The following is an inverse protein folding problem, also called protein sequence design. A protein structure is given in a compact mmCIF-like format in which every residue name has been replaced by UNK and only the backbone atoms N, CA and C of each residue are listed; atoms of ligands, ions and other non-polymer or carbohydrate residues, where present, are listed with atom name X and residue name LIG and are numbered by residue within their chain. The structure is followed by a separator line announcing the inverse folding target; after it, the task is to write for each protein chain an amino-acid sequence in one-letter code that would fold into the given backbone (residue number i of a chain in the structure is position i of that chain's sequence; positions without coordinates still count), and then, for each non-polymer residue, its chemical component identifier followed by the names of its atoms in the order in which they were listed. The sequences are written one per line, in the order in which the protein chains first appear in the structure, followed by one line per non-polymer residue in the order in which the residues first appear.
data_IF_789175567631
#
_entry.id   IF_789175567631
#
_cell.length_a   1.000
_cell.length_b   1.000
_cell.length_c   1.000
_cell.angle_alpha   90.00
_cell.angle_beta   90.00
_cell.angle_gamma   90.00
#
_symmetry.space_group_name_H-M   'P 1'
#
loop_
_entity.id
_entity.type
_entity.pdbx_description
1 polymer ?
#
# COMPACT_ATOMS: atom_id res chain seq x y z
N UNK A 1 -9.77 17.72 -8.13
CA UNK A 1 -9.37 18.21 -6.52
C UNK A 1 -9.14 17.23 -6.13
N UNK A 2 -10.65 16.44 -5.68
CA UNK A 2 -10.27 15.68 -4.51
C UNK A 2 -8.96 14.42 -4.28
N UNK A 3 -9.10 13.65 -5.18
CA UNK A 3 -7.72 12.92 -5.69
C UNK A 3 -6.36 13.58 -5.30
N UNK A 4 -5.82 15.21 -5.28
CA UNK A 4 -5.20 15.74 -4.93
C UNK A 4 -5.06 16.14 -3.40
N UNK A 5 -6.23 16.34 -3.08
CA UNK A 5 -6.66 16.52 -1.48
C UNK A 5 -5.96 15.14 -0.65
N UNK A 6 -6.39 14.04 -1.55
CA UNK A 6 -5.84 12.71 -0.17
C UNK A 6 -4.26 12.73 -0.68
N UNK A 7 -3.26 12.90 -2.00
CA UNK A 7 -2.33 13.01 -2.08
C UNK A 7 -1.38 14.42 -1.03
N UNK A 8 -2.19 15.31 -0.74
CA UNK A 8 -1.69 16.33 0.20
C UNK A 8 -1.66 16.26 1.96
N UNK A 9 -3.23 15.18 1.81
CA UNK A 9 -3.64 14.83 3.32
C UNK A 9 -2.02 13.65 3.91
N UNK A 10 -1.78 12.64 2.40
CA UNK A 10 -0.55 11.85 2.82
C UNK A 10 0.00 12.01 3.38
N UNK A 11 0.61 13.33 2.21
CA UNK A 11 2.15 13.86 2.79
C UNK A 11 2.39 14.61 4.23
N UNK A 12 1.63 15.44 4.43
CA UNK A 12 1.02 16.02 5.20
C UNK A 12 1.07 15.29 6.78
N UNK A 13 0.40 14.23 6.32
CA UNK A 13 0.34 13.00 7.44
C UNK A 13 1.56 12.65 7.91
N UNK A 14 2.36 11.99 6.25
CA UNK A 14 3.93 11.17 6.87
C UNK A 14 4.87 11.90 7.42
N UNK A 15 4.90 13.67 7.07
CA UNK A 15 5.66 14.86 7.82
C UNK A 15 5.06 14.85 9.49
N UNK A 16 4.02 14.67 9.81
CA UNK A 16 3.22 15.31 10.82
C UNK A 16 3.76 13.59 12.15
N UNK A 17 3.51 12.51 11.07
CA UNK A 17 3.93 11.25 11.64
C UNK A 17 5.82 11.21 11.99
N UNK A 18 6.21 12.11 11.62
CA UNK A 18 7.75 11.77 11.83
C UNK A 18 8.50 11.35 10.90
N UNK A 19 8.07 11.19 9.41
CA UNK A 19 8.91 10.57 8.14
C UNK A 19 10.11 11.90 7.93
N UNK A 20 11.04 11.39 7.44
CA UNK A 20 11.65 12.42 6.46
C UNK A 20 11.51 12.60 4.82
N UNK A 21 11.29 13.71 4.86
CA UNK A 21 10.87 14.67 3.60
C UNK A 21 11.58 14.18 2.60
N UNK A 22 13.13 13.27 2.51
CA UNK A 22 13.88 12.44 1.46
C UNK A 22 12.89 11.34 1.02
N UNK A 23 12.43 10.70 2.42
CA UNK A 23 12.17 9.35 2.01
C UNK A 23 10.51 9.52 1.19
N UNK A 24 9.92 10.26 1.35
CA UNK A 24 8.47 10.98 0.87
C UNK A 24 9.20 11.01 -0.54
N UNK A 25 9.95 11.93 -0.97
CA UNK A 25 10.63 12.22 -2.06
C UNK A 25 11.19 10.86 -3.38
N UNK A 26 11.84 10.15 -2.49
CA UNK A 26 12.21 8.94 -3.22
C UNK A 26 11.08 7.35 -3.22
N UNK A 27 10.65 7.40 -2.47
CA UNK A 27 9.28 6.39 -2.50
C UNK A 27 8.24 6.62 -2.75
N UNK A 28 7.95 8.41 -2.71
CA UNK A 28 6.23 8.64 -2.95
C UNK A 28 6.09 8.52 -4.57
N UNK A 29 4.68 7.75 -4.54
CA UNK A 29 4.10 7.55 -5.84
C UNK A 29 3.31 8.94 -6.17
N UNK A 30 3.12 9.67 -7.38
CA UNK A 30 2.19 11.03 -7.16
C UNK A 30 1.49 10.61 -8.63
N UNK A 31 0.30 11.00 -8.50
CA UNK A 31 -0.75 11.22 -9.29
C UNK A 31 -1.15 11.66 -10.40
N UNK A 32 -1.88 12.97 -8.91
CA UNK A 32 -2.18 14.21 -9.20
C UNK A 32 -1.01 15.37 -9.21
N UNK A 33 0.04 15.18 -9.35
CA UNK A 33 1.07 16.14 -9.39
C UNK A 33 2.38 15.30 -10.55
N UNK A 34 3.06 15.99 -11.17
CA UNK A 34 4.16 15.35 -12.23
C UNK A 34 5.26 14.82 -11.62
N UNK A 35 5.22 15.67 -10.40
CA UNK A 35 6.88 14.78 -9.46
C UNK A 35 6.42 14.87 -7.87
N UNK A 36 7.31 14.31 -7.53
CA UNK A 36 7.46 14.70 -5.45
C UNK A 36 7.65 15.87 -5.35
N UNK A 37 8.80 16.46 -6.03
CA UNK A 37 9.04 17.67 -5.66
C UNK A 37 8.23 18.48 -6.22
N UNK A 38 7.46 18.88 -7.69
CA UNK A 38 6.43 19.84 -7.21
C UNK A 38 4.88 19.26 -6.71
N UNK A 39 4.91 18.48 -5.94
CA UNK A 39 4.39 18.45 -4.87
C UNK A 39 4.65 19.36 -3.46
N UNK A 40 5.87 19.04 -3.30
CA UNK A 40 6.34 19.74 -2.19
C UNK A 40 6.79 21.67 -2.63
N UNK A 41 6.95 21.57 -3.74
CA UNK A 41 6.83 23.17 -3.96
C UNK A 41 5.16 23.70 -3.45
N UNK A 42 4.40 22.80 -4.06
CA UNK A 42 3.09 23.29 -3.87
C UNK A 42 2.74 23.19 -2.75
N UNK A 43 3.02 22.55 -1.29
CA UNK A 43 3.02 22.78 -0.13
C UNK A 43 3.44 24.12 0.32
N UNK A 44 4.89 24.04 0.09
CA UNK A 44 5.16 25.76 0.49
C UNK A 44 4.19 26.75 -0.39
N UNK A 45 4.08 26.89 -1.18
CA UNK A 45 3.50 28.17 -2.02
C UNK A 45 2.33 28.22 -1.11
N UNK A 46 1.75 27.01 -1.08
CA UNK A 46 -0.03 27.26 -0.45
C UNK A 46 0.10 27.02 0.86
N UNK A 47 1.86 27.15 1.69
CA UNK A 47 2.04 28.08 2.82
C UNK A 47 1.71 26.38 3.82
N UNK A 48 1.52 25.76 3.82
CA UNK A 48 1.27 24.16 4.32
C UNK A 48 2.94 23.80 5.00
N UNK A 49 3.72 24.25 4.35
CA UNK A 49 5.09 24.03 4.43
C UNK A 49 5.83 25.20 4.53
N UNK A 50 6.76 25.80 5.68
CA UNK A 50 7.62 27.06 5.86
C UNK A 50 8.93 26.09 6.06
N UNK A 51 9.86 26.96 5.49
CA UNK A 51 11.40 26.57 5.34
C UNK A 51 12.03 27.21 4.42
N UNK A 52 13.28 26.62 3.90
CA UNK A 52 14.15 26.68 3.30
C UNK A 52 14.15 25.55 2.10
N UNK A 53 14.20 25.97 0.68
CA UNK A 53 14.67 25.20 -0.56
C UNK A 53 15.95 25.73 -0.65
N UNK A 54 16.48 24.91 -0.93
CA UNK A 54 17.99 25.18 -1.35
C UNK A 54 18.44 24.33 -2.60
N UNK A 55 18.62 24.64 -3.52
CA UNK A 55 19.25 24.01 -4.76
C UNK A 55 20.81 24.06 -4.23
N UNK A 56 20.93 22.19 -4.10
CA UNK A 56 22.67 21.91 -3.63
C UNK A 56 22.91 21.59 -5.22
N UNK A 57 24.00 21.32 -5.31
CA UNK A 57 24.69 20.87 -6.63
C UNK A 57 24.76 19.29 -6.18
N UNK A 58 23.84 18.77 -7.14
CA UNK A 58 24.30 17.02 -6.32
C UNK A 58 25.84 16.80 -6.29
N UNK A 59 26.13 16.86 -5.49
CA UNK A 59 27.69 15.74 -5.30
C UNK A 59 27.66 14.74 -6.29
N UNK A 60 27.74 14.86 -8.00
CA UNK A 60 27.82 13.52 -8.38
C UNK A 60 28.59 12.40 -7.79
N UNK A 61 27.81 11.74 -7.38
CA UNK A 61 28.60 9.86 -7.38
C UNK A 61 29.66 10.08 -8.85
N UNK A 62 31.04 9.73 -8.34
CA UNK A 62 32.02 9.71 -9.51
C UNK A 62 32.47 10.70 -10.01
N UNK A 63 32.95 12.07 -9.85
CA UNK A 63 34.02 12.67 -10.14
C UNK A 63 34.98 12.08 -10.76
N UNK A 64 35.33 12.53 -12.43
CA UNK A 64 36.28 12.10 -12.71
C UNK A 64 37.31 12.34 -11.98
N UNK A 65 38.35 10.98 -12.08
CA UNK A 65 39.35 10.94 -11.20
C UNK A 65 40.47 12.01 -11.68
N UNK A 66 41.16 13.07 -11.21
CA UNK A 66 42.58 13.67 -11.68
C UNK A 66 43.41 12.39 -11.74
N UNK A 67 44.52 12.68 -12.57
CA UNK A 67 45.85 12.33 -12.73
C UNK A 67 46.33 12.08 -11.43
N UNK A 68 46.03 13.25 -10.44
CA UNK A 68 47.12 13.29 -9.38
C UNK A 68 46.39 12.34 -8.06
N UNK A 69 45.12 12.47 -8.13
CA UNK A 69 44.27 10.87 -7.44
C UNK A 69 44.58 10.04 -8.05
N UNK A 70 44.43 9.29 -9.38
CA UNK A 70 44.99 8.32 -9.56
C UNK A 70 46.17 7.68 -9.29
N UNK A 71 47.44 8.75 -9.11
CA UNK A 71 48.56 8.26 -9.01
C UNK A 71 48.76 8.01 -7.72
N UNK A 72 48.16 8.79 -6.91
CA UNK A 72 48.07 8.46 -5.34
C UNK A 72 47.27 7.60 -4.50
N UNK A 73 45.78 7.19 -5.23
CA UNK A 73 44.90 6.02 -4.86
C UNK A 73 45.29 4.70 -5.42
N UNK A 74 46.36 4.53 -6.88
CA UNK A 74 46.73 3.26 -7.07
C UNK A 74 48.16 3.32 -7.33
N UNK A 75 48.87 1.62 -6.72
CA UNK A 75 50.01 1.80 -7.34
C UNK A 75 50.84 1.66 -8.72
N UNK A 76 51.61 1.05 -8.95
CA UNK A 76 52.31 0.67 -10.39
C UNK A 76 51.70 -0.42 -10.67
N UNK A 77 51.50 -1.76 -9.77
CA UNK A 77 51.20 -2.86 -10.35
C UNK A 77 49.63 -2.89 -10.55
N UNK A 78 48.32 -1.90 -10.41
CA UNK A 78 47.31 -2.06 -10.05
C UNK A 78 46.59 -1.08 -11.31
N UNK A 79 47.77 -0.03 -11.67
CA UNK A 79 47.42 0.77 -12.75
C UNK A 79 48.20 -0.35 -14.09
N UNK A 80 49.19 -1.22 -13.62
CA UNK A 80 49.41 -2.12 -15.17
C UNK A 80 48.28 -3.11 -15.24
N UNK A 81 48.04 -3.48 -14.04
CA UNK A 81 46.72 -4.10 -14.32
C UNK A 81 45.55 -3.92 -14.75
N UNK A 82 44.82 -2.51 -14.67
CA UNK A 82 43.71 -1.72 -15.36
C UNK A 82 43.94 -1.59 -16.47
N UNK A 83 45.15 -1.47 -17.01
CA UNK A 83 45.97 -0.94 -18.44
C UNK A 83 45.85 -2.41 -19.35
N UNK A 84 46.51 -3.82 -18.65
CA UNK A 84 46.05 -4.93 -19.47
C UNK A 84 44.97 -5.31 -19.70
N UNK A 85 43.73 -5.21 -18.63
CA UNK A 85 42.07 -5.58 -18.69
C UNK A 85 41.70 -4.75 -20.28
N UNK A 86 42.14 -3.86 -20.19
CA UNK A 86 41.34 -2.73 -20.82
C UNK A 86 42.36 -2.75 -22.71
N UNK A 87 43.36 -4.01 -22.61
CA UNK A 87 43.98 -4.21 -24.05
C UNK A 87 44.90 -3.23 -24.21
N UNK A 88 45.96 -2.08 -23.49
CA UNK A 88 46.37 -1.30 -23.04
C UNK A 88 47.57 -1.51 -22.55
N UNK A 89 49.00 -0.63 -23.61
CA UNK A 89 50.26 -1.00 -22.93
C UNK A 89 50.46 -0.47 -21.63
N UNK A 90 51.25 -1.48 -20.65
CA UNK A 90 51.70 -1.84 -19.71
C UNK A 90 53.45 -1.31 -19.17
N UNK A 91 53.96 -0.81 -20.36
CA UNK A 91 55.24 -0.18 -20.12
C UNK A 91 55.31 1.27 -19.91
N UNK A 92 56.27 1.79 -19.12
CA UNK A 92 56.49 3.13 -18.83
C UNK A 92 56.78 3.65 -17.80
N UNK A 93 56.86 4.65 -17.45
CA UNK A 93 56.92 5.39 -15.89
C UNK A 93 55.78 5.92 -14.98
N UNK A 94 55.61 5.78 -14.16
CA UNK A 94 53.97 5.64 -13.02
C UNK A 94 52.93 6.92 -13.85
N UNK A 95 53.72 7.79 -14.24
CA UNK A 95 53.20 9.29 -14.71
C UNK A 95 52.10 8.97 -15.70
N UNK A 96 53.28 8.03 -16.77
CA UNK A 96 52.36 7.61 -18.17
C UNK A 96 51.47 6.58 -18.12
N UNK A 97 51.72 5.63 -17.17
CA UNK A 97 50.38 4.80 -16.99
C UNK A 97 49.02 5.78 -15.99
N UNK A 98 49.15 6.72 -15.84
CA UNK A 98 48.06 7.09 -15.11
C UNK A 98 47.34 8.00 -16.28
N UNK A 99 47.80 9.02 -17.44
CA UNK A 99 47.19 9.38 -18.13
C UNK A 99 46.78 7.92 -18.99
N UNK A 100 47.29 7.06 -19.46
CA UNK A 100 46.66 6.19 -20.02
C UNK A 100 45.56 5.60 -19.02
N UNK A 101 45.11 5.30 -17.93
CA UNK A 101 44.16 5.20 -16.93
C UNK A 101 43.10 6.18 -16.79
N UNK A 102 43.24 7.67 -16.48
CA UNK A 102 42.73 8.23 -17.02
C UNK A 102 41.04 8.69 -17.46
N UNK A 103 41.74 8.06 -19.37
CA UNK A 103 40.24 8.01 -19.76
C UNK A 103 38.63 6.41 -19.66
N UNK A 104 40.12 5.87 -19.38
CA UNK A 104 39.46 4.72 -18.63
C UNK A 104 38.50 3.82 -17.56
N UNK A 105 39.32 5.27 -16.45
CA UNK A 105 38.57 5.30 -15.25
C UNK A 105 36.94 6.39 -15.52
N UNK A 106 37.49 7.02 -16.01
CA UNK A 106 36.61 8.50 -16.21
C UNK A 106 35.40 8.27 -17.03
N UNK A 107 35.28 7.09 -18.29
CA UNK A 107 34.62 6.92 -19.32
C UNK A 107 35.02 7.77 -20.29
N UNK A 108 34.49 7.34 -21.96
CA UNK A 108 34.82 7.94 -23.05
C UNK A 108 33.91 8.82 -22.97
N UNK A 109 34.16 9.87 -23.25
CA UNK A 109 33.37 11.33 -23.30
C UNK A 109 32.01 11.53 -24.14
N UNK A 110 31.26 10.91 -23.77
CA UNK A 110 29.40 10.95 -24.93
C UNK A 110 28.78 10.85 -23.89
N UNK A 111 28.57 10.79 -22.15
CA UNK A 111 27.44 10.78 -21.47
C UNK A 111 27.03 12.70 -22.00
N UNK A 112 26.27 12.80 -22.08
CA UNK A 112 25.78 14.29 -22.22
C UNK A 112 25.47 14.15 -20.20
N UNK A 113 25.87 15.91 -19.94
CA UNK A 113 26.13 16.54 -18.61
C UNK A 113 24.39 16.52 -18.20
N UNK A 114 24.04 15.61 -17.16
CA UNK A 114 23.18 15.55 -16.44
C UNK A 114 23.40 16.37 -15.31
N UNK A 115 22.78 17.51 -15.78
CA UNK A 115 22.39 18.80 -15.22
C UNK A 115 21.37 18.67 -13.73
N UNK A 116 21.92 17.99 -12.74
CA UNK A 116 21.05 17.06 -11.51
C UNK A 116 21.47 18.05 -10.57
N UNK A 117 20.68 19.39 -10.77
CA UNK A 117 20.13 19.81 -9.51
C UNK A 117 19.68 19.11 -8.32
N UNK A 118 20.11 18.35 -7.41
CA UNK A 118 19.10 18.37 -6.15
C UNK A 118 18.63 19.41 -4.86
N UNK A 119 17.44 19.17 -5.33
CA UNK A 119 16.85 20.14 -4.06
C UNK A 119 16.73 19.50 -2.85
N UNK A 120 17.70 20.53 -1.53
CA UNK A 120 17.60 19.92 -0.06
C UNK A 120 16.29 20.90 0.65
N UNK A 121 15.43 20.07 1.15
CA UNK A 121 13.90 20.52 1.41
C UNK A 121 14.15 20.67 3.33
N UNK A 122 14.53 21.71 3.81
CA UNK A 122 14.59 21.76 5.43
C UNK A 122 13.32 22.65 5.68
N UNK A 123 12.14 21.86 5.86
CA UNK A 123 10.66 22.36 5.74
C UNK A 123 10.12 21.51 7.18
N UNK A 124 9.18 22.69 8.12
CA UNK A 124 8.47 22.00 9.09
C UNK A 124 6.62 22.34 8.19
N UNK A 125 6.22 21.88 9.35
CA UNK A 125 4.40 21.59 9.36
C UNK A 125 3.99 23.34 9.99
N UNK A 126 3.01 23.91 8.80
CA UNK A 126 2.77 25.13 9.41
C UNK A 126 1.48 24.84 10.32
N UNK A 127 0.87 25.57 10.74
CA UNK A 127 -0.53 25.88 11.60
C UNK A 127 -1.53 25.69 10.70
N UNK A 128 -1.55 25.79 9.39
CA UNK A 128 -2.27 25.93 8.23
C UNK A 128 -2.33 24.52 7.98
N UNK A 129 -1.58 23.59 7.88
CA UNK A 129 -0.78 22.01 7.48
C UNK A 129 -1.52 21.66 8.74
N UNK A 130 -1.26 21.82 9.80
CA UNK A 130 -2.33 21.03 11.14
C UNK A 130 -3.65 21.45 11.06
N UNK A 131 -4.15 22.37 10.75
CA UNK A 131 -5.45 22.58 10.47
C UNK A 131 -6.26 21.90 9.70
N UNK A 132 -5.50 22.06 8.47
CA UNK A 132 -6.32 21.26 6.95
C UNK A 132 -6.00 19.15 7.67
N UNK A 133 -4.83 19.07 8.26
CA UNK A 133 -5.38 17.59 9.11
C UNK A 133 -6.07 17.24 9.62
N UNK A 134 -6.48 18.25 11.28
CA UNK A 134 -7.82 18.10 11.85
C UNK A 134 -8.82 18.41 11.43
N UNK A 135 -8.75 19.32 10.13
CA UNK A 135 -10.55 19.24 9.47
C UNK A 135 -10.76 17.80 8.72
N UNK A 136 -9.97 17.06 8.36
CA UNK A 136 -9.66 16.12 7.37
C UNK A 136 -9.21 14.85 7.56
N UNK A 137 -9.32 14.81 9.03
CA UNK A 137 -8.81 13.66 9.97
C UNK A 137 -9.47 11.81 9.47
N UNK A 138 -10.87 12.35 8.64
CA UNK A 138 -11.69 10.80 8.31
C UNK A 138 -11.10 10.82 6.73
N UNK A 139 -9.92 11.19 6.38
CA UNK A 139 -9.41 10.66 5.26
C UNK A 139 -8.42 9.51 5.90
N UNK A 140 -7.43 9.73 7.11
CA UNK A 140 -7.03 8.63 7.44
C UNK A 140 -7.80 7.42 7.73
N UNK A 141 -8.85 7.63 7.88
CA UNK A 141 -10.08 6.48 8.36
C UNK A 141 -10.50 5.85 6.69
N UNK A 142 -10.08 6.56 5.81
CA UNK A 142 -10.71 5.99 4.16
C UNK A 142 -9.09 5.19 3.50
N UNK A 143 -7.90 5.88 3.97
CA UNK A 143 -7.08 5.24 3.60
C UNK A 143 -7.04 3.72 4.16
N UNK A 144 -7.32 3.74 5.43
CA UNK A 144 -7.49 2.22 6.30
C UNK A 144 -8.68 1.30 6.16
N UNK A 145 -9.53 2.02 6.05
CA UNK A 145 -10.76 0.34 5.55
C UNK A 145 -11.54 1.37 4.45
N UNK A 146 -11.60 2.33 3.43
CA UNK A 146 -12.52 2.51 2.90
C UNK A 146 -12.02 2.53 1.11
N UNK A 147 -10.68 2.12 1.05
CA UNK A 147 -9.25 3.17 -0.23
C UNK A 147 -10.33 1.90 -1.47
N UNK A 148 -11.23 1.10 -1.51
CA UNK A 148 -11.74 0.20 -2.29
C UNK A 148 -12.77 0.68 -2.84
N UNK A 149 -13.28 1.83 -2.28
CA UNK A 149 -14.30 2.71 -2.69
C UNK A 149 -13.69 4.19 -2.98
N UNK A 150 -14.48 4.57 -3.50
CA UNK A 150 -14.30 6.43 -4.69
C UNK A 150 -14.04 7.00 -3.55
N UNK A 151 -12.83 7.90 -3.74
CA UNK A 151 -12.57 9.12 -2.52
C UNK A 151 -13.62 9.67 -2.55
N UNK A 152 -13.85 10.27 -3.71
CA UNK A 152 -15.16 11.25 -4.04
C UNK A 152 -16.12 10.92 -3.88
N UNK A 153 -16.51 9.62 -3.07
CA UNK A 153 -17.98 9.19 -2.88
C UNK A 153 -18.28 9.33 -1.62
N UNK A 154 -16.95 9.10 -1.23
CA UNK A 154 -17.01 9.00 0.72
C UNK A 154 -16.85 10.64 1.18
N UNK A 155 -15.42 10.95 0.41
CA UNK A 155 -15.98 12.77 0.49
C UNK A 155 -16.88 13.63 0.83
N UNK A 156 -17.95 13.27 -0.60
CA UNK A 156 -19.87 13.65 -0.32
C UNK A 156 -20.33 13.31 0.86
N UNK A 157 -20.03 11.99 0.80
CA UNK A 157 -20.85 11.63 2.28
C UNK A 157 -20.54 12.31 3.27
N UNK A 158 -19.40 12.84 4.10
CA UNK A 158 -18.50 13.10 5.01
C UNK A 158 -19.31 14.25 5.28
N UNK A 159 -19.14 15.24 3.72
CA UNK A 159 -20.30 16.44 4.01
C UNK A 159 -21.30 16.95 4.10
N UNK A 160 -21.87 15.86 4.07
CA UNK A 160 -23.48 15.53 4.43
C UNK A 160 -23.62 15.00 5.36
N UNK A 161 -22.55 14.37 6.59
CA UNK A 161 -22.84 13.80 7.54
C UNK A 161 -22.92 14.89 8.56
N UNK A 162 -23.49 14.52 9.58
CA UNK A 162 -23.15 15.20 11.02
C UNK A 162 -22.71 14.31 12.18
N UNK A 163 -22.41 13.14 11.90
CA UNK A 163 -21.42 12.25 13.22
C UNK A 163 -20.80 12.00 12.85
N UNK A 164 -19.74 11.51 13.73
CA UNK A 164 -18.27 11.98 14.51
C UNK A 164 -17.69 10.47 12.82
N UNK A 165 -16.35 11.01 12.83
CA UNK A 165 -15.72 10.17 11.55
C UNK A 165 -16.34 8.53 12.00
N UNK A 166 -16.15 7.80 12.59
CA UNK A 166 -16.57 6.52 12.99
C UNK A 166 -17.59 5.86 12.48
N UNK A 167 -18.69 6.52 12.90
CA UNK A 167 -20.18 6.32 13.32
C UNK A 167 -20.84 7.02 11.18
N UNK A 168 -20.10 8.02 10.82
CA UNK A 168 -19.97 8.35 9.24
C UNK A 168 -19.07 6.88 8.27
N UNK A 169 -18.42 6.20 8.65
CA UNK A 169 -17.15 5.59 8.11
C UNK A 169 -18.64 4.19 8.26
N UNK A 170 -19.09 3.89 9.25
CA UNK A 170 -20.00 2.41 9.53
C UNK A 170 -21.27 2.86 8.27
N UNK A 171 -21.50 4.19 8.76
CA UNK A 171 -23.23 4.26 8.07
C UNK A 171 -23.20 4.35 6.28
N UNK A 172 -22.23 4.88 6.00
CA UNK A 172 -21.19 4.52 4.90
C UNK A 172 -21.34 3.32 4.00
N UNK A 173 -20.69 2.40 5.24
CA UNK A 173 -20.92 0.79 4.89
C UNK A 173 -22.36 0.35 4.81
N UNK A 174 -23.18 0.69 5.68
CA UNK A 174 -24.38 0.10 5.72
C UNK A 174 -24.89 0.66 4.42
N UNK A 175 -24.97 1.72 3.87
CA UNK A 175 -25.78 2.53 2.39
C UNK A 175 -25.43 1.47 1.78
N UNK A 176 -23.94 1.00 1.94
CA UNK A 176 -22.96 0.27 0.31
C UNK A 176 -24.05 -0.94 0.52
N UNK A 177 -23.83 -1.44 1.67
CA UNK A 177 -24.80 -3.25 2.02
C UNK A 177 -25.74 -3.26 1.24
N UNK A 178 -27.10 -2.13 2.07
CA UNK A 178 -28.24 -2.34 1.76
C UNK A 178 -28.61 -2.43 0.09
N UNK A 179 -27.87 -1.24 -0.24
CA UNK A 179 -27.68 -1.41 -1.55
C UNK A 179 -27.73 -2.64 -2.81
N UNK A 180 -26.39 -3.04 -2.45
CA UNK A 180 -25.12 -4.13 -2.76
C UNK A 180 -26.43 -5.54 -2.60
N UNK A 181 -26.86 -5.68 -1.37
CA UNK A 181 -28.09 -6.58 -1.29
C UNK A 181 -29.24 -6.43 -2.07
N UNK A 182 -30.09 -4.88 -2.32
CA UNK A 182 -31.20 -4.85 -2.86
C UNK A 182 -31.20 -4.78 -4.67
N UNK A 183 -29.98 -5.26 -4.91
CA UNK A 183 -29.14 -4.80 -6.44
C UNK A 183 -28.46 -5.94 -6.99
N UNK A 184 -28.56 -7.41 -5.81
CA UNK A 184 -27.67 -8.50 -5.89
C UNK A 184 -26.32 -8.24 -6.24
N UNK A 185 -25.92 -7.59 -5.80
CA UNK A 185 -24.60 -6.94 -5.71
C UNK A 185 -23.86 -7.97 -5.52
N UNK A 186 -23.33 -9.22 -5.41
CA UNK A 186 -22.92 -10.00 -3.82
C UNK A 186 -20.95 -9.54 -4.09
N UNK A 187 -20.24 -9.43 -5.29
CA UNK A 187 -18.78 -8.80 -4.93
C UNK A 187 -18.90 -7.41 -3.90
N UNK A 188 -20.00 -6.24 -4.30
CA UNK A 188 -19.77 -5.24 -3.70
C UNK A 188 -20.54 -5.69 -2.04
N UNK A 189 -21.27 -6.56 -1.80
CA UNK A 189 -21.55 -6.38 -0.46
C UNK A 189 -20.75 -6.98 0.19
N UNK A 190 -19.82 -7.76 -0.27
CA UNK A 190 -18.76 -8.61 0.40
C UNK A 190 -17.21 -7.79 0.79
N UNK A 191 -17.30 -6.59 -0.21
CA UNK A 191 -16.48 -5.71 0.37
C UNK A 191 -16.68 -4.64 0.77
N UNK A 192 -17.92 -4.15 0.97
CA UNK A 192 -18.63 -3.16 1.79
C UNK A 192 -18.74 -4.15 3.44
N UNK A 193 -18.78 -5.39 3.40
CA UNK A 193 -18.67 -5.94 5.23
C UNK A 193 -17.28 -5.87 5.63
N UNK A 194 -16.63 -6.08 4.22
CA UNK A 194 -14.18 -6.22 4.74
C UNK A 194 -14.05 -4.96 5.67
N UNK A 195 -14.66 -4.03 4.76
CA UNK A 195 -14.50 -1.97 4.76
C UNK A 195 -15.28 -1.99 6.20
N UNK A 196 -16.52 -2.34 6.40
CA UNK A 196 -17.13 -2.05 7.64
C UNK A 196 -16.30 -2.75 9.25
N UNK A 197 -15.83 -3.84 8.84
CA UNK A 197 -14.70 -4.70 9.37
C UNK A 197 -13.74 -3.70 10.06
N UNK A 198 -12.99 -3.27 9.22
CA UNK A 198 -11.70 -2.34 9.21
C UNK A 198 -12.24 -0.99 10.06
N UNK A 199 -13.14 -0.38 9.66
CA UNK A 199 -13.81 0.79 10.35
C UNK A 199 -13.70 0.33 11.76
N UNK A 200 -14.15 -0.75 12.52
CA UNK A 200 -14.42 -1.13 13.73
C UNK A 200 -12.72 -1.83 14.73
N UNK A 201 -12.11 -1.68 13.18
CA UNK A 201 -10.75 -2.65 13.83
C UNK A 201 -9.81 -0.99 14.03
N UNK A 202 -10.34 0.14 13.28
CA UNK A 202 -9.76 1.68 13.30
C UNK A 202 -10.05 2.48 14.49
N UNK A 203 -11.51 2.13 15.24
CA UNK A 203 -12.36 2.04 16.30
C UNK A 203 -11.33 1.35 17.45
N UNK A 204 -10.69 0.33 17.15
CA UNK A 204 -10.29 -0.60 18.53
C UNK A 204 -11.50 -1.38 18.92
N UNK A 205 -12.77 -1.85 18.53
CA UNK A 205 -13.45 -2.62 18.27
C UNK A 205 -13.85 -3.87 17.86
N UNK A 206 -12.37 -4.82 18.31
CA UNK A 206 -12.04 -5.74 17.60
C UNK A 206 -13.08 -7.21 17.59
N UNK A 207 -14.25 -6.37 18.74
CA UNK A 207 -15.47 -7.36 18.47
C UNK A 207 -16.43 -7.56 17.57
N UNK A 208 -16.79 -6.11 17.39
CA UNK A 208 -17.50 -6.12 16.14
C UNK A 208 -16.39 -6.60 14.48
N UNK A 209 -15.27 -6.20 14.49
CA UNK A 209 -14.26 -6.55 13.70
C UNK A 209 -14.40 -7.95 13.34
N UNK A 210 -14.04 -8.51 14.75
CA UNK A 210 -14.59 -9.67 14.47
C UNK A 210 -15.66 -10.88 13.78
N UNK A 211 -16.74 -9.80 14.22
CA UNK A 211 -17.86 -11.04 13.70
C UNK A 211 -18.66 -10.41 12.17
N UNK A 212 -17.65 -9.37 11.66
CA UNK A 212 -18.26 -9.18 10.18
C UNK A 212 -17.22 -9.24 9.63
N UNK A 213 -15.56 -9.75 10.03
CA UNK A 213 -14.95 -10.49 9.36
C UNK A 213 -14.94 -12.22 8.92
N UNK A 214 -15.57 -12.53 10.24
CA UNK A 214 -16.05 -13.94 10.16
C UNK A 214 -17.66 -14.06 9.09
N UNK A 215 -17.98 -12.48 9.04
CA UNK A 215 -19.30 -12.68 7.84
C UNK A 215 -18.60 -12.98 6.51
N UNK A 216 -17.54 -11.72 6.04
CA UNK A 216 -16.90 -12.15 4.99
C UNK A 216 -16.55 -13.66 4.81
N UNK A 217 -15.84 -14.29 5.62
CA UNK A 217 -15.45 -15.70 5.62
C UNK A 217 -16.65 -17.09 5.12
N UNK A 218 -17.32 -16.77 5.59
CA UNK A 218 -18.72 -17.40 5.50
C UNK A 218 -19.32 -17.48 4.36
N UNK A 219 -19.75 -16.29 3.82
CA UNK A 219 -20.21 -15.74 2.51
C UNK A 219 -19.11 -16.03 1.10
N UNK A 220 -17.68 -15.88 1.70
CA UNK A 220 -16.62 -16.51 0.96
C UNK A 220 -16.78 -17.91 0.09
N UNK A 221 -17.52 -18.58 1.40
CA UNK A 221 -17.94 -20.26 0.93
C UNK A 221 -18.98 -20.57 0.99
N UNK A 222 -19.97 -19.41 0.56
CA UNK A 222 -21.48 -19.63 0.63
C UNK A 222 -21.86 -18.21 -0.49
N UNK A 223 -21.65 -18.10 -1.61
CA UNK A 223 -21.87 -17.10 -2.38
C UNK A 223 -23.63 -17.15 -2.39
N UNK A 224 -23.65 -15.38 -2.72
CA UNK A 224 -25.20 -14.82 -3.07
C UNK A 224 -25.94 -15.29 -4.02
N UNK A 225 -24.80 -14.72 -4.63
CA UNK A 225 -24.77 -14.43 -6.32
C UNK A 225 -23.49 -14.72 -7.01
N UNK A 226 -23.20 -15.12 -8.12
CA UNK A 226 -21.94 -15.12 -8.61
C UNK A 226 -22.20 -15.37 -10.16
N UNK A 227 -22.09 -14.09 -11.15
CA UNK A 227 -22.13 -14.74 -12.87
C UNK A 227 -20.98 -14.65 -13.28
N UNK A 228 -20.98 -15.06 -14.72
CA UNK A 228 -19.77 -15.83 -15.23
C UNK A 228 -18.71 -15.21 -14.78
N UNK A 229 -18.58 -13.51 -15.13
CA UNK A 229 -17.26 -13.44 -15.07
C UNK A 229 -16.59 -13.01 -13.60
N UNK A 230 -17.29 -12.45 -12.86
CA UNK A 230 -17.81 -13.03 -11.42
C UNK A 230 -16.56 -14.57 -10.58
N UNK A 231 -17.09 -15.33 -11.03
CA UNK A 231 -16.72 -16.94 -11.33
C UNK A 231 -15.48 -16.65 -11.49
N UNK A 232 -14.71 -16.28 -12.56
CA UNK A 232 -13.70 -16.98 -13.05
C UNK A 232 -12.27 -16.45 -11.99
N UNK A 233 -12.77 -14.86 -11.60
CA UNK A 233 -11.52 -14.39 -10.99
C UNK A 233 -11.96 -14.71 -8.96
N UNK A 234 -13.57 -15.19 -8.49
CA UNK A 234 -13.96 -15.44 -7.63
C UNK A 234 -12.96 -16.28 -6.65
N UNK A 235 -12.34 -15.51 -5.44
CA UNK A 235 -11.50 -16.03 -4.48
C UNK A 235 -12.83 -16.73 -3.67
N UNK A 236 -12.52 -18.28 -2.96
CA UNK A 236 -13.58 -18.79 -2.24
C UNK A 236 -13.06 -18.36 -0.70
N UNK A 237 -12.03 -18.73 -0.25
CA UNK A 237 -11.36 -18.07 0.94
C UNK A 237 -10.39 -17.30 0.60
N UNK A 238 -10.45 -15.86 1.08
CA UNK A 238 -9.38 -14.85 0.90
C UNK A 238 -8.61 -15.17 1.84
N UNK A 239 -6.98 -15.05 1.68
CA UNK A 239 -5.69 -14.77 2.33
C UNK A 239 -5.87 -13.69 3.54
N UNK A 240 -6.27 -12.62 2.76
CA UNK A 240 -5.86 -11.11 3.95
C UNK A 240 -6.94 -11.37 4.66
N UNK A 241 -8.03 -11.97 4.68
CA UNK A 241 -9.40 -12.29 5.79
C UNK A 241 -8.93 -13.51 6.88
N UNK A 242 -8.15 -14.62 6.56
CA UNK A 242 -7.74 -14.99 6.83
C UNK A 242 -6.19 -14.84 8.84
N UNK A 243 -5.57 -14.18 7.67
CA UNK A 243 -4.44 -13.54 8.45
C UNK A 243 -4.80 -12.37 9.70
N UNK A 244 -6.24 -11.71 8.91
CA UNK A 244 -6.78 -10.58 10.22
C UNK A 244 -7.82 -11.55 11.00
N UNK A 245 -8.32 -12.78 10.91
CA UNK A 245 -8.82 -13.18 11.54
C UNK A 245 -7.92 -14.23 12.70
N UNK A 246 -6.70 -14.63 12.18
CA UNK A 246 -5.60 -15.14 13.21
C UNK A 246 -5.02 -13.70 14.07
N UNK A 247 -4.11 -12.86 13.72
CA UNK A 247 -4.09 -11.65 14.15
C UNK A 247 -4.88 -10.88 15.42
N UNK A 248 -6.29 -11.19 14.90
CA UNK A 248 -7.31 -10.68 16.22
C UNK A 248 -7.19 -12.18 17.32
N UNK A 249 -7.53 -13.31 16.72
CA UNK A 249 -8.07 -14.54 17.54
C UNK A 249 -6.54 -14.50 18.18
N UNK A 250 -5.24 -14.18 18.26
CA UNK A 250 -4.02 -14.43 18.84
C UNK A 250 -4.14 -13.75 20.31
N UNK A 251 -4.59 -12.76 20.00
CA UNK A 251 -4.36 -11.18 20.58
C UNK A 251 -5.30 -10.95 21.45
N UNK A 252 -7.36 -11.90 21.29
CA UNK A 252 -7.48 -11.42 22.29
C UNK A 252 -8.44 -12.54 23.05
N UNK A 253 -8.47 -12.42 24.23
CA UNK A 253 -9.73 -13.70 25.10
C UNK A 253 -11.11 -13.68 25.14
N UNK A 254 -11.23 -14.19 23.31
CA UNK A 254 -12.46 -14.27 22.87
C UNK A 254 -13.16 -15.68 23.56
N UNK A 255 -14.67 -16.06 23.62
CA UNK A 255 -14.71 -17.06 24.28
C UNK A 255 -14.86 -17.93 23.24
N UNK A 256 -16.13 -19.06 23.37
CA UNK A 256 -15.75 -19.95 22.18
C UNK A 256 -16.02 -19.83 20.73
N UNK A 257 -15.21 -19.56 19.99
CA UNK A 257 -14.98 -19.38 18.36
C UNK A 257 -16.34 -20.10 17.46
N UNK A 258 -16.59 -21.42 18.10
CA UNK A 258 -18.26 -22.06 17.50
C UNK A 258 -18.79 -21.37 18.02
N UNK A 259 -19.11 -20.85 18.96
CA UNK A 259 -20.84 -19.98 19.33
C UNK A 259 -20.86 -18.92 18.55
N UNK A 260 -19.34 -17.94 18.65
CA UNK A 260 -19.51 -16.99 17.45
C UNK A 260 -19.63 -17.41 15.83
N UNK A 261 -19.11 -18.11 15.24
CA UNK A 261 -19.17 -18.60 14.36
C UNK A 261 -21.03 -19.13 14.25
N UNK A 262 -21.54 -19.36 15.07
CA UNK A 262 -22.93 -20.29 14.77
C UNK A 262 -23.83 -18.72 14.30
N UNK A 263 -23.19 -18.01 15.62
CA UNK A 263 -24.38 -16.63 16.12
C UNK A 263 -24.24 -16.38 14.09
N UNK A 264 -22.96 -15.95 14.02
CA UNK A 264 -22.95 -15.19 12.52
C UNK A 264 -23.15 -15.81 11.37
N UNK A 265 -22.70 -17.38 11.09
CA UNK A 265 -23.73 -17.63 9.84
C UNK A 265 -25.30 -17.57 10.05
N UNK A 266 -25.66 -17.68 11.50
CA UNK A 266 -27.44 -16.89 11.25
C UNK A 266 -27.79 -15.77 10.37
N UNK A 267 -26.60 -14.74 11.28
CA UNK A 267 -26.86 -13.10 10.68
C UNK A 267 -26.53 -13.15 8.82
N UNK A 268 -25.51 -14.13 8.71
CA UNK A 268 -25.16 -13.91 7.16
C UNK A 268 -25.96 -14.18 5.88
N UNK A 269 -27.45 -14.17 5.88
CA UNK A 269 -28.12 -14.04 5.13
C UNK A 269 -28.10 -15.05 4.17
N UNK A 270 -27.71 -16.62 4.39
CA UNK A 270 -27.59 -17.87 3.35
C UNK A 270 -28.67 -18.20 3.06
N UNK A 271 -28.94 -17.52 1.67
CA UNK A 271 -30.21 -18.40 0.85
C UNK A 271 -29.93 -19.09 0.32
N UNK A 272 -28.92 -20.28 0.07
CA UNK A 272 -28.40 -21.47 -0.87
C UNK A 272 -27.17 -22.02 -0.04
N UNK A 273 -27.27 -22.74 0.76
CA UNK A 273 -25.96 -23.32 1.15
C UNK A 273 -24.97 -23.71 -0.52
N UNK A 274 -23.62 -23.66 -0.36
CA UNK A 274 -23.02 -24.23 -1.28
C UNK A 274 -21.85 -25.17 -0.66
N UNK A 275 -21.31 -24.41 0.64
CA UNK A 275 -20.53 -25.41 1.65
C UNK A 275 -21.29 -25.43 2.75
N UNK A 276 -21.96 -26.73 3.22
CA UNK A 276 -21.95 -27.29 4.55
C UNK A 276 -21.70 -25.93 6.02
N UNK A 277 -22.38 -25.74 6.67
CA UNK A 277 -21.84 -25.13 8.06
C UNK A 277 -20.73 -26.08 8.98
N UNK A 278 -20.94 -27.31 9.09
CA UNK A 278 -20.31 -28.21 9.63
C UNK A 278 -18.72 -27.94 9.06
N UNK A 279 -18.40 -27.83 7.39
CA UNK A 279 -17.69 -28.14 6.68
C UNK A 279 -16.79 -26.92 7.14
N UNK A 280 -17.76 -25.40 6.44
CA UNK A 280 -17.08 -24.04 6.82
C UNK A 280 -16.58 -23.94 7.84
N UNK A 281 -17.21 -24.27 9.24
CA UNK A 281 -16.22 -24.06 10.47
C UNK A 281 -14.98 -25.08 10.57
N UNK A 282 -14.62 -25.95 10.12
CA UNK A 282 -13.86 -27.30 9.61
C UNK A 282 -12.84 -26.08 8.96
N UNK A 283 -12.83 -26.07 7.65
CA UNK A 283 -12.04 -25.03 7.17
C UNK A 283 -11.56 -23.37 7.89
N UNK A 284 -12.58 -22.58 8.27
CA UNK A 284 -12.24 -21.74 9.15
C UNK A 284 -11.01 -22.17 10.35
N UNK A 285 -10.79 -23.59 10.65
CA UNK A 285 -9.90 -23.78 11.95
C UNK A 285 -8.52 -24.47 11.33
N UNK A 286 -9.04 -24.98 9.79
CA UNK A 286 -7.48 -25.42 9.10
C UNK A 286 -7.31 -24.22 8.18
N UNK A 287 -7.77 -22.82 8.18
CA UNK A 287 -7.52 -21.63 8.12
C UNK A 287 -6.37 -21.26 8.87
N UNK A 288 -6.95 -20.89 9.87
CA UNK A 288 -6.02 -20.40 11.01
C UNK A 288 -4.83 -21.39 11.52
N UNK A 289 -5.14 -22.50 11.43
CA UNK A 289 -4.01 -23.33 11.82
C UNK A 289 -2.92 -23.68 10.45
N UNK A 290 -3.04 -22.55 9.77
CA UNK A 290 -1.97 -22.41 9.14
C UNK A 290 -1.99 -23.04 7.45
N UNK A 291 -3.53 -23.96 7.12
CA UNK A 291 -3.13 -24.98 5.71
C UNK A 291 -3.25 -24.14 4.22
N UNK A 292 -2.60 -24.69 3.48
CA UNK A 292 -2.18 -23.68 2.32
C UNK A 292 -3.85 -22.93 1.44
N UNK A 293 -3.91 -22.53 1.50
CA UNK A 293 -5.19 -21.27 1.15
C UNK A 293 -5.47 -21.72 -0.44
N UNK A 294 -4.35 -21.67 -1.21
CA UNK A 294 -4.21 -21.71 -2.69
C UNK A 294 -4.42 -23.38 -2.90
N UNK A 295 -4.09 -24.59 -2.32
CA UNK A 295 -4.96 -25.51 -2.64
C UNK A 295 -5.78 -25.66 -2.24
N UNK A 296 -6.30 -25.24 -0.56
CA UNK A 296 -8.03 -25.37 -0.70
C UNK A 296 -8.88 -24.57 -1.31
N UNK A 297 -8.53 -23.60 -1.84
CA UNK A 297 -9.38 -23.07 -3.07
C UNK A 297 -9.59 -23.81 -4.04
N UNK A 298 -8.10 -24.06 -4.77
CA UNK A 298 -8.46 -25.68 -5.72
C UNK A 298 -9.04 -26.55 -5.22
N UNK A 299 -9.67 -27.10 -4.23
CA UNK A 299 -9.88 -28.43 -3.84
C UNK A 299 -11.92 -27.89 -3.70
N UNK A 300 -11.96 -26.97 -2.90
CA UNK A 300 -13.18 -26.12 -3.03
C UNK A 300 -13.60 -25.89 -4.18
N UNK A 301 -13.04 -25.58 -5.42
CA UNK A 301 -13.64 -25.11 -6.57
C UNK A 301 -14.08 -26.63 -7.31
N UNK A 302 -13.16 -27.50 -7.22
CA UNK A 302 -13.57 -28.38 -8.48
C UNK A 302 -14.48 -29.64 -7.30
N UNK A 303 -14.47 -29.29 -5.83
CA UNK A 303 -15.86 -30.31 -5.45
C UNK A 303 -17.29 -29.33 -4.95
N UNK A 304 -17.57 -28.00 -4.82
CA UNK A 304 -18.33 -27.28 -4.94
C UNK A 304 -18.82 -26.42 -5.78
N UNK A 305 -17.47 -25.84 -6.60
CA UNK A 305 -17.94 -24.57 -7.25
C UNK A 305 -17.88 -25.22 -9.10
N UNK A 306 -17.43 -25.57 -9.31
CA UNK A 306 -17.92 -26.27 -11.05
C UNK A 306 -19.20 -26.75 -11.07
N UNK A 307 -19.34 -27.62 -10.37
CA UNK A 307 -20.73 -27.94 -10.56
C UNK A 307 -22.00 -27.23 -10.26
N UNK A 308 -21.62 -26.22 -9.32
CA UNK A 308 -22.98 -25.12 -9.23
C UNK A 308 -22.89 -24.32 -9.92
N UNK A 309 -21.93 -23.57 -10.36
CA UNK A 309 -21.30 -22.26 -11.20
C UNK A 309 -20.53 -22.14 -12.27
N UNK A 310 -19.90 -23.64 -12.40
CA UNK A 310 -19.08 -24.18 -13.65
C UNK A 310 -19.86 -24.12 -14.87
N UNK A 311 -19.91 -22.68 -16.22
CA UNK A 311 -20.76 -23.02 -17.19
C UNK A 311 -19.80 -23.78 -17.95
#
# INVERSE_FOLDING_TARGET
MSEQKLEIFNVLNFLNSGYELEDILNEGNFGTFSSAEECIDYLVKEGYLEGDVSEVAAEGGNGAMTAEEISKKYTVAELKDILRENGLKVSGKKQELVERVLPVLNGNDDAEPADDVKKSYDVDLTDKAHEFLDENAWIDLYMFALIQFSFEDYETYVAGSSAGIIETGLNFCDEIISRALINNQFLVFRLALSAKAHVYAYDGDYESFLDYDLQHFILGLNPISLDAQSYASYEIINEANIINLRNVLEKLEFGSLKKRFDKIWNKSHIKHVTIPKKTSFKLLKRCIDGADIEELNFELREKYFNKKFGF
#
